data_IF_293374212134
#
_entry.id   IF_293374212134
#
_cell.length_a   1.000
_cell.length_b   1.000
_cell.length_c   1.000
_cell.angle_alpha   90.00
_cell.angle_beta   90.00
_cell.angle_gamma   90.00
#
_symmetry.space_group_name_H-M   'P 1'
#
loop_
_entity.id
_entity.type
_entity.pdbx_description
1 polymer ?
#
# COMPACT_ATOMS: atom_id res chain seq x y z
N UNK A 1 -27.47 37.43 -13.43
CA UNK A 1 -26.98 36.80 -12.11
C UNK A 1 -28.27 35.38 -12.03
N UNK A 2 -27.71 34.50 -11.29
CA UNK A 2 -29.21 33.23 -11.45
C UNK A 2 -29.77 33.89 -10.39
N UNK A 3 -31.21 33.26 -10.66
CA UNK A 3 -32.18 33.62 -9.87
C UNK A 3 -32.40 33.27 -8.57
N UNK A 4 -32.65 33.69 -7.11
CA UNK A 4 -32.29 32.79 -6.20
C UNK A 4 -33.08 30.93 -6.15
N UNK A 5 -34.39 31.08 -7.26
CA UNK A 5 -35.48 29.88 -7.54
C UNK A 5 -34.73 28.82 -8.20
N UNK A 6 -33.18 29.24 -9.48
CA UNK A 6 -32.66 28.54 -10.03
C UNK A 6 -31.72 28.26 -9.48
N UNK A 7 -30.99 28.86 -8.10
CA UNK A 7 -29.73 28.13 -6.85
C UNK A 7 -30.70 27.42 -6.41
N UNK A 8 -31.76 27.35 -5.37
CA UNK A 8 -32.31 26.48 -5.00
C UNK A 8 -32.79 25.23 -5.71
N UNK A 9 -33.36 24.99 -6.88
CA UNK A 9 -33.38 23.96 -7.55
C UNK A 9 -31.89 23.15 -7.94
N UNK A 10 -31.13 24.34 -8.20
CA UNK A 10 -29.92 23.02 -8.03
C UNK A 10 -29.44 22.67 -7.08
N UNK A 11 -29.21 23.42 -5.97
CA UNK A 11 -29.26 22.70 -4.55
C UNK A 11 -29.78 21.40 -4.25
N UNK A 12 -31.52 21.36 -4.75
CA UNK A 12 -32.38 20.48 -4.68
C UNK A 12 -31.91 19.32 -5.18
N UNK A 13 -31.55 19.33 -6.50
CA UNK A 13 -31.05 18.35 -7.10
C UNK A 13 -29.92 17.56 -6.90
N UNK A 14 -28.93 18.49 -6.34
CA UNK A 14 -27.43 18.01 -5.53
C UNK A 14 -28.05 17.13 -4.62
N UNK A 15 -28.70 17.67 -3.56
CA UNK A 15 -29.28 16.97 -2.28
C UNK A 15 -30.23 15.50 -2.88
N UNK A 16 -30.42 15.39 -3.57
CA UNK A 16 -31.74 14.41 -4.28
C UNK A 16 -30.39 13.40 -4.62
N UNK A 17 -29.55 13.80 -5.62
CA UNK A 17 -28.44 12.67 -6.06
C UNK A 17 -27.56 12.52 -4.93
N UNK A 18 -27.51 13.18 -3.65
CA UNK A 18 -26.36 12.66 -2.76
C UNK A 18 -26.87 11.96 -2.04
N UNK A 19 -28.00 11.70 -1.77
CA UNK A 19 -29.10 10.58 -1.19
C UNK A 19 -29.57 9.71 -1.66
N UNK A 20 -29.53 9.33 -3.15
CA UNK A 20 -30.23 8.89 -3.81
C UNK A 20 -28.50 7.41 -3.81
N UNK A 21 -27.15 8.13 -4.21
CA UNK A 21 -25.92 7.74 -3.88
C UNK A 21 -25.86 7.43 -2.31
N UNK A 22 -26.26 7.70 -1.14
CA UNK A 22 -26.37 6.86 0.01
C UNK A 22 -27.14 5.92 0.13
N UNK A 23 -28.33 5.84 -0.20
CA UNK A 23 -29.32 5.15 -0.42
C UNK A 23 -28.51 3.18 -1.12
N UNK A 24 -28.15 3.78 -2.28
CA UNK A 24 -27.56 2.99 -3.18
C UNK A 24 -26.16 2.19 -2.13
N UNK A 25 -25.73 2.68 -1.53
CA UNK A 25 -24.39 2.31 -0.89
C UNK A 25 -24.76 1.53 0.15
N UNK A 26 -26.16 2.27 1.23
CA UNK A 26 -26.40 1.59 2.09
C UNK A 26 -27.19 0.07 1.70
N UNK A 27 -27.86 0.02 0.54
CA UNK A 27 -28.65 -1.46 0.23
C UNK A 27 -27.40 -1.98 -0.59
N UNK A 28 -25.87 -2.02 -0.88
CA UNK A 28 -25.25 -2.80 -1.02
C UNK A 28 -24.42 -3.75 -0.02
N UNK A 29 -24.43 -2.77 1.11
CA UNK A 29 -23.71 -2.83 2.37
C UNK A 29 -25.12 -4.02 3.08
N UNK A 30 -26.04 -3.72 2.74
CA UNK A 30 -27.21 -4.81 3.61
C UNK A 30 -27.18 -6.27 2.61
N UNK A 31 -27.10 -6.37 1.19
CA UNK A 31 -27.21 -6.95 0.35
C UNK A 31 -26.31 -8.33 0.96
N UNK A 32 -25.97 -8.31 1.60
CA UNK A 32 -24.87 -9.07 2.19
C UNK A 32 -23.58 -9.83 1.09
N UNK A 33 -22.87 -10.92 1.33
CA UNK A 33 -21.62 -10.81 0.13
C UNK A 33 -22.24 -12.25 -0.07
N UNK A 34 -21.93 -12.64 -1.34
CA UNK A 34 -22.08 -13.97 -2.18
C UNK A 34 -20.97 -14.31 -1.48
N UNK A 35 -21.43 -15.94 -0.51
CA UNK A 35 -20.99 -17.25 -0.55
C UNK A 35 -20.73 -18.36 -0.74
N UNK A 36 -19.02 -19.05 -1.06
CA UNK A 36 -19.39 -20.22 -1.73
C UNK A 36 -20.43 -20.99 -1.18
N UNK A 37 -20.64 -22.31 -1.82
CA UNK A 37 -21.44 -23.48 -1.50
C UNK A 37 -21.14 -24.02 0.02
N UNK A 38 -21.75 -23.43 1.17
CA UNK A 38 -21.16 -24.28 2.66
C UNK A 38 -20.69 -23.69 3.24
N UNK A 39 -19.80 -22.57 3.01
CA UNK A 39 -19.73 -21.27 3.61
C UNK A 39 -21.10 -20.43 4.44
N UNK A 40 -20.64 -20.70 5.77
CA UNK A 40 -21.38 -19.85 6.44
C UNK A 40 -21.49 -18.12 6.91
N UNK A 41 -20.25 -18.31 6.63
CA UNK A 41 -19.24 -16.87 7.15
C UNK A 41 -17.83 -16.99 6.85
N UNK A 42 -17.43 -15.83 6.27
CA UNK A 42 -15.76 -15.49 6.02
C UNK A 42 -15.46 -14.56 7.18
N UNK A 43 -14.43 -14.59 7.49
CA UNK A 43 -13.46 -13.49 8.52
C UNK A 43 -11.80 -13.24 7.43
N UNK A 44 -12.18 -11.49 6.77
CA UNK A 44 -10.71 -11.55 6.47
C UNK A 44 -9.92 -10.97 7.58
N UNK A 45 -9.02 -11.15 8.19
CA UNK A 45 -7.73 -10.91 8.64
C UNK A 45 -6.98 -10.08 7.96
N UNK A 46 -6.55 -8.73 8.08
CA UNK A 46 -5.42 -8.43 7.31
C UNK A 46 -4.05 -7.81 8.25
N UNK A 47 -2.99 -8.19 7.83
CA UNK A 47 -1.72 -8.66 8.83
C UNK A 47 -0.70 -7.56 7.96
N UNK A 48 -0.30 -6.56 8.75
CA UNK A 48 0.98 -5.61 7.90
C UNK A 48 2.12 -6.16 9.06
N UNK A 49 3.13 -6.76 8.27
CA UNK A 49 4.54 -7.45 8.38
C UNK A 49 5.59 -6.34 7.88
N UNK A 50 6.66 -5.44 8.80
CA UNK A 50 7.34 -4.93 8.02
C UNK A 50 9.04 -5.66 8.24
N UNK A 51 9.45 -6.54 6.87
CA UNK A 51 10.39 -7.59 6.95
C UNK A 51 11.99 -6.60 7.40
N UNK A 52 12.95 -6.63 7.76
CA UNK A 52 14.05 -6.42 7.83
C UNK A 52 15.02 -7.33 7.20
N UNK A 53 15.98 -6.63 6.20
CA UNK A 53 16.93 -7.25 5.11
C UNK A 53 17.96 -8.26 5.61
N UNK A 54 18.40 -9.05 5.45
CA UNK A 54 18.46 -10.85 5.42
C UNK A 54 19.25 -11.20 4.95
N UNK A 55 20.60 -11.85 5.50
CA UNK A 55 21.43 -12.96 4.54
C UNK A 55 20.27 -14.32 3.84
N UNK A 56 20.49 -14.18 1.84
CA UNK A 56 19.38 -14.52 1.10
C UNK A 56 18.29 -13.78 0.49
N UNK A 57 18.63 -12.68 0.78
CA UNK A 57 17.27 -11.93 0.27
C UNK A 57 18.34 -11.54 -1.00
N UNK A 58 17.40 -11.13 -1.87
CA UNK A 58 17.99 -10.97 -3.65
C UNK A 58 17.74 -9.24 -3.75
N UNK A 59 18.72 -9.12 -3.90
CA UNK A 59 19.06 -7.49 -4.63
C UNK A 59 19.44 -7.55 -6.04
N UNK A 60 18.94 -6.20 -6.78
CA UNK A 60 19.53 -5.88 -7.96
C UNK A 60 19.92 -4.36 -8.07
N UNK A 61 21.30 -3.86 -9.07
CA UNK A 61 21.08 -2.52 -9.17
C UNK A 61 20.61 -2.50 -10.62
N UNK A 62 21.03 -1.00 -11.37
CA UNK A 62 19.91 -0.69 -12.63
C UNK A 62 21.08 -0.66 -13.41
N UNK A 63 22.22 -1.58 -13.51
CA UNK A 63 22.46 -1.96 -14.63
C UNK A 63 22.58 -3.60 -14.74
N UNK A 64 21.85 -3.92 -13.89
CA UNK A 64 21.04 -5.50 -14.59
C UNK A 64 21.99 -6.08 -13.88
N UNK A 65 23.38 -5.79 -12.59
CA UNK A 65 23.46 -6.51 -11.93
C UNK A 65 23.01 -6.89 -10.30
N UNK A 66 22.54 -8.59 -10.65
CA UNK A 66 21.79 -9.24 -9.61
C UNK A 66 22.79 -10.15 -8.27
N UNK A 67 22.21 -9.76 -7.29
CA UNK A 67 23.33 -10.67 -6.64
C UNK A 67 22.14 -11.04 -4.94
N UNK A 68 22.86 -11.58 -4.57
CA UNK A 68 22.47 -11.78 -3.14
C UNK A 68 23.01 -11.72 -1.73
N UNK A 69 22.99 -11.14 -0.64
CA UNK A 69 22.74 -10.89 0.40
C UNK A 69 23.84 -12.02 1.03
N UNK A 70 25.19 -12.15 1.60
CA UNK A 70 25.41 -12.85 1.59
C UNK A 70 25.75 -13.06 3.16
N UNK A 71 26.51 -11.76 3.75
CA UNK A 71 26.46 -11.51 4.91
C UNK A 71 26.09 -10.08 5.86
N UNK A 72 25.83 -9.48 6.39
CA UNK A 72 25.86 -9.14 7.47
C UNK A 72 27.01 -8.35 8.15
N UNK A 73 27.99 -7.49 7.78
CA UNK A 73 28.91 -7.29 8.49
C UNK A 73 28.75 -6.48 10.04
N UNK A 74 29.40 -6.72 10.80
CA UNK A 74 29.54 -5.46 11.75
C UNK A 74 30.62 -4.37 11.56
N UNK A 75 30.28 -2.86 11.75
CA UNK A 75 30.89 -1.68 11.17
C UNK A 75 32.23 -1.84 10.99
N UNK A 76 32.48 -2.36 12.10
CA UNK A 76 34.38 -2.13 12.73
C UNK A 76 34.99 -3.70 11.55
N UNK A 77 34.52 -4.20 10.92
CA UNK A 77 34.73 -5.23 9.82
C UNK A 77 34.98 -4.41 8.14
N UNK A 78 34.23 -3.31 8.28
CA UNK A 78 34.04 -2.89 6.78
C UNK A 78 35.18 -1.98 6.41
N UNK A 79 35.71 -2.07 5.42
CA UNK A 79 36.57 -1.09 5.16
C UNK A 79 36.29 0.46 5.18
N UNK A 80 37.46 1.21 5.31
CA UNK A 80 37.07 2.61 6.18
C UNK A 80 38.01 4.02 4.63
N UNK A 81 37.33 4.81 4.63
CA UNK A 81 37.88 5.86 4.05
C UNK A 81 39.36 6.29 4.49
N UNK A 82 39.43 7.12 3.75
CA UNK A 82 40.94 7.91 5.03
C UNK A 82 40.31 9.14 5.78
N UNK A 83 38.93 9.62 6.02
CA UNK A 83 38.23 9.63 6.65
C UNK A 83 37.50 8.95 8.09
N UNK A 84 37.45 7.71 7.74
CA UNK A 84 37.36 6.57 8.55
C UNK A 84 35.84 6.37 8.41
N UNK A 85 35.39 6.79 7.43
CA UNK A 85 33.74 6.69 7.23
C UNK A 85 33.79 5.15 6.63
N UNK A 86 32.77 4.28 6.77
CA UNK A 86 32.61 2.50 6.56
C UNK A 86 32.10 2.34 5.38
N UNK A 87 32.21 1.94 4.44
CA UNK A 87 31.31 1.36 3.04
C UNK A 87 30.00 0.71 4.06
N UNK A 88 29.24 1.08 3.08
CA UNK A 88 27.52 0.09 3.05
C UNK A 88 27.97 -0.94 2.29
N UNK A 89 28.20 -1.09 0.84
CA UNK A 89 28.02 -1.98 0.59
C UNK A 89 29.21 -2.53 -0.33
N UNK A 90 30.05 -4.12 -0.33
CA UNK A 90 31.06 -4.45 -1.00
C UNK A 90 30.48 -5.25 -2.34
N UNK A 91 30.94 -4.55 -3.20
CA UNK A 91 30.73 -5.96 -4.58
C UNK A 91 31.68 -6.15 -4.88
N UNK A 92 31.36 -7.26 -6.40
CA UNK A 92 32.20 -8.14 -6.50
C UNK A 92 32.72 -7.16 -8.01
N UNK A 93 34.20 -7.39 -8.27
CA UNK A 93 34.20 -6.49 -9.71
C UNK A 93 33.78 -6.85 -10.71
#
# INVERSE_FOLDING_TARGET
>A
MLSIEELIKNYEEVVAESEKQYQEKVAKIKAGDELGQGVLKIVKVYIASKYRLQPGDKMAGRHGNKGVVSKIAPVEDMPYSQDGQPVDIVLNP
#
